data_IF_432755740679
#
_entry.id   IF_432755740679
#
_cell.length_a   1.000
_cell.length_b   1.000
_cell.length_c   1.000
_cell.angle_alpha   90.00
_cell.angle_beta   90.00
_cell.angle_gamma   90.00
#
_symmetry.space_group_name_H-M   'P 1'
#
loop_
_entity.id
_entity.type
_entity.pdbx_description
1 polymer ?
#
# COMPACT_ATOMS: atom_id res chain seq x y z
N UNK A 1 10.74 8.10 -12.66
CA UNK A 1 9.55 8.44 -12.65
C UNK A 1 9.61 9.94 -11.89
N UNK A 2 8.32 10.66 -12.63
CA UNK A 2 7.86 12.12 -12.36
C UNK A 2 6.90 11.54 -11.13
N UNK A 3 7.06 12.86 -10.28
CA UNK A 3 6.31 12.43 -9.47
C UNK A 3 4.53 12.11 -9.65
N UNK A 4 3.99 12.48 -10.83
CA UNK A 4 2.55 11.89 -11.17
C UNK A 4 2.35 11.01 -11.42
N UNK A 5 3.49 10.34 -12.18
CA UNK A 5 4.08 8.69 -12.52
C UNK A 5 4.11 8.04 -11.28
N UNK A 6 4.68 8.72 -10.83
CA UNK A 6 5.17 7.65 -8.34
C UNK A 6 3.65 7.97 -8.31
N UNK A 7 2.87 8.56 -8.45
CA UNK A 7 1.57 8.58 -7.97
C UNK A 7 0.33 7.07 -8.31
N UNK A 8 0.79 7.83 -9.80
CA UNK A 8 -0.06 6.18 -10.18
C UNK A 8 0.24 5.16 -9.87
N UNK A 9 1.82 5.35 -10.12
CA UNK A 9 2.08 3.60 -9.66
C UNK A 9 2.05 3.00 -7.80
N UNK A 10 2.33 4.10 -7.22
CA UNK A 10 1.70 3.47 -5.93
C UNK A 10 0.05 3.47 -5.97
N UNK A 11 -0.59 4.24 -6.37
CA UNK A 11 -1.96 3.59 -6.87
C UNK A 11 -2.64 2.61 -6.98
N UNK A 12 -2.13 1.90 -8.25
CA UNK A 12 -2.31 0.72 -8.56
C UNK A 12 -2.01 0.05 -7.52
N UNK A 13 -0.40 -0.12 -7.41
CA UNK A 13 0.00 -1.27 -5.95
C UNK A 13 -0.76 -1.46 -4.66
N UNK A 14 -1.11 -0.30 -4.06
CA UNK A 14 -2.30 0.27 -3.07
C UNK A 14 -3.67 -0.73 -3.31
N UNK A 15 -4.28 -0.39 -4.63
CA UNK A 15 -4.73 -1.19 -5.22
C UNK A 15 -4.61 -2.39 -5.33
N UNK A 16 -3.51 -3.55 -5.69
CA UNK A 16 -3.06 -4.59 -5.40
C UNK A 16 -3.56 -5.09 -3.98
N UNK A 17 -2.76 -4.73 -3.02
CA UNK A 17 -3.23 -4.72 -1.87
C UNK A 17 -3.99 -4.90 -1.30
N UNK A 18 -5.44 -4.21 -1.32
CA UNK A 18 -6.53 -3.71 -0.94
C UNK A 18 -7.37 -4.85 -1.53
N UNK A 19 -6.97 -5.67 -2.34
CA UNK A 19 -7.62 -6.47 -3.37
C UNK A 19 -7.45 -7.43 -2.70
N UNK A 20 -6.02 -7.89 -2.42
CA UNK A 20 -5.29 -9.25 -1.57
C UNK A 20 -6.08 -9.19 -0.03
N UNK A 21 -5.86 -8.38 0.78
CA UNK A 21 -6.39 -8.23 2.11
C UNK A 21 -8.02 -7.75 1.96
N UNK A 22 -8.66 -7.99 1.04
CA UNK A 22 -10.20 -7.50 1.04
C UNK A 22 -10.27 -9.18 1.14
N UNK A 23 -10.17 -10.45 0.05
CA UNK A 23 -10.29 -11.48 -0.29
C UNK A 23 -10.10 -12.36 0.74
N UNK A 24 -9.25 -11.80 1.88
CA UNK A 24 -8.59 -13.46 3.00
C UNK A 24 -9.75 -12.42 4.05
N UNK A 25 -10.51 -11.53 3.77
CA UNK A 25 -11.31 -11.06 4.56
C UNK A 25 -10.97 -10.35 5.89
N UNK A 26 -9.99 -9.63 5.58
CA UNK A 26 -9.63 -8.69 6.91
C UNK A 26 -9.87 -7.41 6.44
N UNK A 27 -10.78 -6.53 7.39
CA UNK A 27 -10.96 -4.75 7.06
C UNK A 27 -10.32 -3.93 7.78
N UNK A 28 -9.37 -4.21 8.63
CA UNK A 28 -9.08 -3.00 9.39
C UNK A 28 -7.91 -2.32 8.65
N UNK A 29 -7.37 -2.80 8.04
CA UNK A 29 -5.92 -2.16 6.82
C UNK A 29 -6.87 -1.55 5.81
N UNK A 30 -7.93 -2.00 5.41
CA UNK A 30 -8.29 -1.16 4.15
C UNK A 30 -8.83 0.31 4.16
N UNK A 31 -9.35 0.80 5.55
CA UNK A 31 -9.51 2.05 5.73
C UNK A 31 -8.07 2.80 4.96
N UNK A 32 -6.74 2.95 5.68
CA UNK A 32 -5.58 3.47 5.20
C UNK A 32 -5.19 3.12 3.56
N UNK A 33 -6.03 2.11 3.51
CA UNK A 33 -5.27 1.66 2.03
C UNK A 33 -5.84 2.10 1.10
N UNK A 34 -7.26 2.47 1.53
CA UNK A 34 -7.85 3.27 0.32
C UNK A 34 -7.86 4.84 1.01
N UNK A 35 -7.56 5.13 1.55
CA UNK A 35 -7.17 6.29 1.71
C UNK A 35 -5.58 6.67 0.74
N UNK A 36 -4.53 5.97 0.91
CA UNK A 36 -3.72 6.20 0.56
C UNK A 36 -4.27 6.44 -1.23
N UNK A 37 -4.70 5.28 -1.97
CA UNK A 37 -4.84 5.54 -3.24
C UNK A 37 -6.24 6.78 -3.72
N UNK A 38 -6.93 7.09 -2.70
CA UNK A 38 -7.61 8.59 -2.61
C UNK A 38 -6.37 9.59 -3.12
N UNK A 39 -5.77 9.68 -1.80
CA UNK A 39 -4.51 10.72 -1.95
C UNK A 39 -3.03 10.65 -3.16
N UNK A 40 -3.30 9.54 -3.65
CA UNK A 40 -2.52 9.58 -4.75
C UNK A 40 -3.14 9.67 -6.42
N UNK A 41 -4.33 9.76 -6.08
CA UNK A 41 -5.42 10.06 -7.50
C UNK A 41 -5.44 11.22 -8.14
N UNK A 42 -5.08 11.58 -9.47
CA UNK A 42 -5.12 12.94 -9.84
C UNK A 42 -6.66 12.82 -10.29
N UNK A 43 -6.91 14.54 -10.68
CA UNK A 43 -6.47 15.24 -10.57
C UNK A 43 -6.53 16.13 -9.19
N UNK A 44 -7.67 15.61 -8.08
CA UNK A 44 -7.75 16.22 -6.95
C UNK A 44 -7.15 15.42 -5.49
N UNK A 45 -5.97 14.88 -5.83
CA UNK A 45 -5.26 13.58 -4.61
C UNK A 45 -5.88 13.78 -3.30
N UNK A 46 -6.70 13.95 -2.93
CA UNK A 46 -7.74 13.84 -1.87
C UNK A 46 -7.96 15.01 -1.54
N UNK A 47 -7.55 16.35 -2.02
CA UNK A 47 -7.30 17.28 -1.49
C UNK A 47 -6.17 18.07 -0.76
N UNK A 48 -5.00 17.30 -1.30
CA UNK A 48 -3.98 17.85 -1.32
C UNK A 48 -3.48 18.54 -2.46
N UNK A 49 -2.39 19.72 -2.06
CA UNK A 49 -2.04 20.16 -2.96
C UNK A 49 -1.73 19.78 -4.35
N UNK A 50 -0.68 19.32 -4.63
CA UNK A 50 0.00 18.66 -5.60
C UNK A 50 0.57 17.02 -5.33
N UNK A 51 0.86 16.60 -6.41
CA UNK A 51 1.56 15.27 -6.48
C UNK A 51 3.07 14.94 -5.90
N UNK A 52 3.45 16.05 -5.00
CA UNK A 52 4.73 15.64 -4.48
C UNK A 52 4.19 15.48 -2.44
N UNK A 53 3.44 16.50 -2.40
CA UNK A 53 2.98 16.44 -0.84
C UNK A 53 2.08 15.89 -0.96
N UNK A 54 1.45 14.63 -1.90
CA UNK A 54 0.55 13.79 -1.78
C UNK A 54 1.36 12.44 -1.32
N UNK A 55 2.79 12.23 -2.17
CA UNK A 55 3.58 11.13 -1.92
C UNK A 55 4.01 11.15 -0.50
N UNK A 56 4.48 12.35 0.25
CA UNK A 56 4.92 13.09 0.80
C UNK A 56 4.10 12.40 2.10
N UNK A 57 2.88 12.74 2.00
CA UNK A 57 1.77 12.79 3.19
C UNK A 57 0.95 10.92 3.07
N UNK A 58 1.58 10.24 2.08
CA UNK A 58 1.49 9.22 2.08
C UNK A 58 2.96 7.75 2.43
N UNK A 59 4.06 8.85 2.35
CA UNK A 59 4.86 7.98 2.59
C UNK A 59 4.99 7.72 3.94
N UNK A 60 4.47 8.86 4.46
CA UNK A 60 4.97 9.34 6.35
C UNK A 60 3.67 8.52 7.29
N UNK A 61 2.01 8.32 6.17
CA UNK A 61 1.57 7.23 6.94
C UNK A 61 1.80 6.14 6.68
N UNK A 62 2.19 5.46 5.58
CA UNK A 62 2.63 4.15 5.52
C UNK A 62 3.62 4.03 6.47
N UNK A 63 4.70 4.71 6.18
CA UNK A 63 6.10 4.01 7.42
C UNK A 63 5.17 4.17 8.44
N UNK A 64 4.23 4.90 9.18
CA UNK A 64 4.01 4.90 10.09
C UNK A 64 2.74 3.45 10.57
N UNK A 65 1.90 3.26 9.76
CA UNK A 65 1.48 2.18 9.86
C UNK A 65 1.51 0.84 9.70
N UNK A 66 3.65 0.90 8.95
CA UNK A 66 4.17 -0.57 9.46
C UNK A 66 5.37 -0.32 10.48
N UNK A 67 4.77 0.68 11.61
CA UNK A 67 5.72 0.53 12.59
C UNK A 67 4.55 -0.34 13.87
N UNK A 68 5.33 -0.69 14.47
CA UNK A 68 5.53 -0.79 16.17
C UNK A 68 4.63 -2.93 15.84
N UNK A 69 4.36 -3.17 17.27
CA UNK A 69 4.40 -4.79 17.50
C UNK A 69 2.55 -4.62 16.88
N UNK A 70 2.76 -5.67 15.46
CA UNK A 70 1.19 -6.16 15.59
C UNK A 70 0.88 -5.18 14.30
N UNK A 71 2.07 -4.27 13.76
CA UNK A 71 1.25 -3.30 12.41
C UNK A 71 1.70 -4.04 11.40
N UNK A 72 1.14 -3.15 10.11
CA UNK A 72 1.39 -3.68 8.77
C UNK A 72 2.16 -4.43 8.47
N UNK A 73 3.20 -4.30 8.81
CA UNK A 73 5.10 -5.02 8.25
C UNK A 73 4.89 -6.44 9.11
N UNK A 74 3.68 -6.82 10.36
CA UNK A 74 3.48 -8.15 10.56
C UNK A 74 2.30 -8.67 10.04
N UNK A 75 1.40 -8.12 8.82
CA UNK A 75 0.46 -8.84 8.13
C UNK A 75 0.99 -9.84 7.39
N UNK A 76 0.17 -10.96 7.33
CA UNK A 76 0.77 -12.26 7.01
C UNK A 76 -0.60 -13.12 6.35
N UNK A 77 -0.89 -13.25 5.49
CA UNK A 77 -1.97 -14.56 4.32
C UNK A 77 -1.98 -15.44 5.11
N UNK A 78 -2.65 -15.92 6.46
CA UNK A 78 -2.90 -17.35 6.38
C UNK A 78 -4.22 -18.54 6.09
N UNK A 79 -3.91 -19.20 5.31
CA UNK A 79 -4.20 -20.48 4.77
C UNK A 79 -3.99 -21.80 5.17
N UNK A 80 -4.73 -22.70 5.25
CA UNK A 80 -4.13 -23.90 5.81
C UNK A 80 -3.14 -24.90 4.51
N UNK A 81 -3.72 -24.88 3.15
CA UNK A 81 -2.76 -25.02 2.14
C UNK A 81 -1.20 -24.66 2.40
N UNK A 82 -0.33 -25.23 2.62
CA UNK A 82 1.21 -24.52 2.91
C UNK A 82 1.98 -23.72 1.32
N UNK A 83 1.52 -24.57 0.51
CA UNK A 83 1.83 -24.14 -1.40
C UNK A 83 0.87 -22.87 -1.55
N UNK A 84 -0.49 -22.54 -1.30
CA UNK A 84 -1.24 -21.94 -1.58
C UNK A 84 -0.45 -20.27 -0.88
N UNK A 85 -0.56 -20.79 0.73
CA UNK A 85 -0.29 -19.71 1.72
C UNK A 85 1.15 -19.18 1.18
N UNK A 86 2.76 -19.83 1.05
CA UNK A 86 3.66 -19.26 1.04
C UNK A 86 3.35 -18.73 -0.39
N UNK A 87 2.46 -19.06 -1.52
CA UNK A 87 2.64 -18.29 -3.20
C UNK A 87 1.87 -17.21 -2.75
N UNK A 88 0.92 -16.69 -2.01
CA UNK A 88 -0.01 -16.01 -1.99
C UNK A 88 1.09 -14.19 -1.17
N UNK A 89 1.30 -15.25 -0.26
CA UNK A 89 2.97 -13.98 1.02
C UNK A 89 3.61 -13.71 -0.36
N UNK A 90 4.17 -14.48 -1.08
CA UNK A 90 4.86 -14.08 -1.88
C UNK A 90 4.81 -13.04 -2.84
N UNK A 91 3.21 -13.09 -3.05
CA UNK A 91 3.17 -11.93 -4.08
C UNK A 91 2.88 -10.54 -3.50
N UNK A 92 2.07 -10.94 -2.46
CA UNK A 92 1.75 -9.88 -1.38
C UNK A 92 2.97 -9.25 -0.84
N UNK A 93 3.80 -9.80 -0.17
CA UNK A 93 5.57 -8.75 -0.18
C UNK A 93 6.35 -8.74 -1.38
N UNK A 94 5.81 -8.84 -2.31
CA UNK A 94 6.47 -8.33 -3.41
C UNK A 94 5.81 -6.98 -3.85
N UNK A 95 4.54 -6.70 -3.92
CA UNK A 95 3.91 -5.62 -4.01
C UNK A 95 4.38 -4.50 -2.58
N UNK A 96 4.47 -4.81 -1.30
CA UNK A 96 4.69 -4.55 -0.45
C UNK A 96 6.32 -3.69 -0.76
N UNK A 97 7.32 -4.80 -1.30
CA UNK A 97 8.83 -3.92 -1.29
C UNK A 97 8.67 -3.06 -2.74
N UNK A 98 8.02 -3.41 -3.94
CA UNK A 98 7.85 -2.43 -4.41
C UNK A 98 7.56 -0.86 -3.81
N UNK A 99 6.27 -0.62 -3.36
CA UNK A 99 6.01 0.47 -2.55
C UNK A 99 6.80 0.87 -1.74
N UNK A 100 7.87 0.07 -0.90
CA UNK A 100 8.50 0.47 -0.16
C UNK A 100 9.85 1.26 -1.05
N UNK A 101 10.25 0.54 -2.16
CA UNK A 101 11.39 1.19 -3.22
C UNK A 101 10.69 2.41 -3.80
N UNK A 102 9.65 2.84 -4.23
CA UNK A 102 9.27 3.92 -4.82
C UNK A 102 9.51 5.23 -3.46
N UNK A 103 8.71 4.65 -2.40
CA UNK A 103 8.34 5.54 -1.03
C UNK A 103 10.23 6.24 -0.45
N UNK A 104 11.11 5.10 -1.01
CA UNK A 104 12.37 5.41 -0.21
C UNK A 104 13.20 6.37 -0.88
N UNK A 105 12.67 6.34 -2.50
CA UNK A 105 13.37 6.83 -3.32
C UNK A 105 12.42 8.16 -3.91
N UNK A 106 11.59 8.84 -3.11
CA UNK A 106 10.85 10.11 -3.22
C UNK A 106 11.98 11.15 -3.45
#
# INVERSE_FOLDING_TARGET
>A
MNSTEKCKRLSELFSLLKDVIKNEGDNEWLIDINDFIIMLTPPYYGGIEDANASLKRVSDSYKTMGRGNGSFSDYFIWREDFEERMKANEKFDDVKKEIWHILDNL
#
